data_IF_661969251666
#
_entry.id   IF_661969251666
#
_cell.length_a   1.000
_cell.length_b   1.000
_cell.length_c   1.000
_cell.angle_alpha   90.00
_cell.angle_beta   90.00
_cell.angle_gamma   90.00
#
_symmetry.space_group_name_H-M   'P 1'
#
loop_
_entity.id
_entity.type
_entity.pdbx_description
1 polymer ?
#
# COMPACT_ATOMS: atom_id res chain seq x y z
N UNK A 1 -34.85 0.60 -16.33
CA UNK A 1 -33.58 -0.08 -17.11
C UNK A 1 -32.58 0.21 -15.55
N UNK A 2 -32.13 -1.08 -15.14
CA UNK A 2 -31.51 -0.60 -13.98
C UNK A 2 -30.24 0.05 -14.20
N UNK A 3 -29.98 0.60 -13.05
CA UNK A 3 -28.63 1.49 -13.00
C UNK A 3 -27.54 0.38 -12.51
N UNK A 4 -26.85 -0.27 -13.56
CA UNK A 4 -25.32 -1.11 -13.27
C UNK A 4 -24.51 -0.08 -11.95
N UNK A 5 -24.73 -0.14 -10.98
CA UNK A 5 -24.17 0.28 -9.31
C UNK A 5 -22.66 -0.64 -9.95
N UNK A 6 -21.96 -0.55 -10.63
CA UNK A 6 -20.26 -0.99 -10.53
C UNK A 6 -19.90 0.22 -9.50
N UNK A 7 -19.74 -0.55 -7.95
CA UNK A 7 -18.85 -0.02 -7.04
C UNK A 7 -17.45 -1.24 -7.95
N UNK A 8 -16.56 -0.14 -7.90
CA UNK A 8 -14.55 -0.64 -8.17
C UNK A 8 -14.66 -1.83 -6.77
N UNK A 9 -14.66 -2.97 -7.08
CA UNK A 9 -14.61 -4.26 -6.22
C UNK A 9 -12.44 -3.73 -6.23
N UNK A 10 -12.36 -2.84 -5.36
CA UNK A 10 -11.32 -2.60 -5.34
C UNK A 10 -10.46 -3.73 -4.52
N UNK A 11 -9.52 -4.78 -5.31
CA UNK A 11 -9.23 -6.08 -4.86
C UNK A 11 -8.74 -6.01 -2.93
N UNK A 12 -9.64 -6.99 -2.57
CA UNK A 12 -9.05 -6.29 -1.08
C UNK A 12 -7.22 -7.02 -0.63
N UNK A 13 -6.66 -6.57 -1.14
CA UNK A 13 -5.17 -6.80 -0.80
C UNK A 13 -4.91 -6.70 0.10
N UNK A 14 -4.83 -8.18 0.81
CA UNK A 14 -4.94 -8.97 1.97
C UNK A 14 -2.99 -8.06 2.51
N UNK A 15 -3.15 -7.11 3.43
CA UNK A 15 -2.00 -6.75 4.24
C UNK A 15 -0.98 -7.99 4.48
N UNK A 16 0.32 -7.39 3.84
CA UNK A 16 1.26 -8.82 4.13
C UNK A 16 1.89 -8.15 5.69
N UNK A 17 2.36 -8.77 6.59
CA UNK A 17 3.29 -8.54 7.50
C UNK A 17 4.74 -8.47 6.97
N UNK A 18 5.40 -7.66 7.69
CA UNK A 18 7.11 -7.79 7.62
C UNK A 18 7.89 -8.42 8.96
N UNK A 19 8.33 -8.84 9.15
CA UNK A 19 9.26 -9.21 10.01
C UNK A 19 9.67 -8.47 11.21
N UNK A 20 9.40 -7.01 11.06
CA UNK A 20 9.05 -6.36 12.02
C UNK A 20 7.81 -5.69 13.19
N UNK A 21 7.29 -6.02 12.15
CA UNK A 21 5.66 -6.31 12.96
C UNK A 21 4.74 -5.15 12.15
N UNK A 22 5.26 -4.56 10.86
CA UNK A 22 4.62 -3.82 10.08
C UNK A 22 3.70 -4.23 9.51
N UNK A 23 2.28 -4.01 9.10
CA UNK A 23 1.73 -4.23 7.84
C UNK A 23 1.47 -3.72 6.50
N UNK A 24 1.67 -4.31 5.18
CA UNK A 24 1.72 -3.27 4.31
C UNK A 24 0.55 -3.80 3.25
N UNK A 25 0.35 -2.77 2.27
CA UNK A 25 -0.52 -3.28 1.28
C UNK A 25 0.01 -2.63 -0.05
N UNK A 26 -0.33 -2.96 -1.26
CA UNK A 26 -0.50 -2.43 -2.52
C UNK A 26 -1.10 -2.06 -3.16
N UNK A 27 -1.47 -0.84 -3.95
CA UNK A 27 -2.67 -0.66 -4.92
C UNK A 27 -2.10 -0.26 -6.22
N UNK A 28 -2.34 -0.47 -7.37
CA UNK A 28 -1.68 0.29 -8.47
C UNK A 28 -2.85 1.94 -8.72
N UNK A 29 -2.71 2.67 -8.87
CA UNK A 29 -2.93 3.87 -9.20
C UNK A 29 -2.36 4.56 -10.10
N UNK A 30 -3.08 4.73 -11.15
CA UNK A 30 -3.22 5.99 -12.36
C UNK A 30 -1.72 5.28 -13.16
N UNK A 31 -1.25 4.21 -12.96
CA UNK A 31 -0.29 3.00 -13.79
C UNK A 31 1.57 2.74 -13.38
N UNK A 32 0.79 3.52 -11.68
CA UNK A 32 2.03 3.28 -10.75
C UNK A 32 2.10 2.67 -9.45
N UNK A 33 2.71 1.89 -8.32
CA UNK A 33 2.26 1.59 -7.30
C UNK A 33 2.43 2.08 -6.03
N UNK A 34 1.23 2.28 -6.07
CA UNK A 34 1.22 2.89 -4.40
C UNK A 34 1.29 1.93 -2.52
N UNK A 35 1.91 2.00 -2.19
CA UNK A 35 2.34 1.48 -0.70
C UNK A 35 1.74 1.85 0.16
N UNK A 36 1.01 1.53 0.88
CA UNK A 36 0.67 2.25 2.12
C UNK A 36 1.57 1.00 3.12
N UNK A 37 2.10 1.66 4.28
CA UNK A 37 2.77 0.74 5.55
C UNK A 37 2.39 1.55 6.74
N UNK A 38 1.55 0.53 7.88
CA UNK A 38 0.84 0.57 9.12
C UNK A 38 2.41 -0.03 9.77
N UNK A 39 2.93 0.80 10.78
CA UNK A 39 4.33 0.39 11.34
C UNK A 39 3.72 -0.34 12.54
N UNK A 40 4.42 -1.10 13.41
CA UNK A 40 4.46 -1.89 14.81
C UNK A 40 3.24 -0.90 15.81
N UNK A 41 4.23 0.47 16.11
CA UNK A 41 3.28 1.64 16.26
C UNK A 41 2.72 2.81 16.18
N UNK A 42 1.36 2.36 15.52
CA UNK A 42 0.41 2.63 14.89
C UNK A 42 0.92 3.70 13.91
N UNK A 43 2.06 4.01 13.18
CA UNK A 43 2.40 5.29 12.15
C UNK A 43 1.98 4.55 11.00
N UNK A 44 1.16 5.18 10.43
CA UNK A 44 1.00 5.32 8.52
C UNK A 44 1.59 6.05 8.08
N UNK A 45 2.43 4.79 6.77
CA UNK A 45 3.16 5.82 6.05
C UNK A 45 2.44 5.23 4.38
N UNK A 46 2.57 6.10 2.98
CA UNK A 46 2.01 5.71 2.27
C UNK A 46 3.67 6.35 0.78
N UNK A 47 3.78 5.61 0.18
CA UNK A 47 4.73 5.95 -1.00
C UNK A 47 4.32 5.52 -2.59
N UNK A 48 4.24 6.44 -3.75
CA UNK A 48 4.07 5.76 -4.65
C UNK A 48 5.28 5.78 -5.90
N UNK A 49 5.61 4.98 -6.44
CA UNK A 49 6.88 4.59 -7.21
C UNK A 49 6.23 3.47 -8.45
N UNK A 50 7.53 3.35 -9.63
CA UNK A 50 7.07 2.49 -10.72
C UNK A 50 6.99 0.92 -10.05
N UNK A 51 6.97 0.72 -8.55
CA UNK A 51 6.73 -0.82 -8.59
C UNK A 51 6.51 -0.39 -7.17
N UNK A 52 5.90 -1.95 -6.48
CA UNK A 52 4.98 -2.23 -5.27
C UNK A 52 6.75 -1.74 -4.23
N UNK A 53 7.94 -2.98 -4.83
CA UNK A 53 9.34 -3.33 -4.06
C UNK A 53 9.85 -1.46 -3.65
N UNK A 54 9.71 -0.65 -5.14
CA UNK A 54 10.42 0.63 -4.43
C UNK A 54 10.20 1.84 -4.02
N UNK A 55 8.47 1.77 -3.67
CA UNK A 55 7.53 2.34 -2.93
C UNK A 55 8.22 1.92 -1.93
N UNK A 56 7.60 0.60 -1.54
CA UNK A 56 8.34 0.13 0.04
C UNK A 56 9.70 0.55 0.35
N UNK A 57 11.03 -0.33 -0.28
CA UNK A 57 12.14 0.50 0.28
C UNK A 57 12.32 1.88 0.62
N UNK A 58 11.71 2.67 0.07
CA UNK A 58 11.80 4.30 0.15
C UNK A 58 10.52 4.54 1.31
N UNK A 59 9.48 4.17 1.84
CA UNK A 59 8.91 4.20 3.14
C UNK A 59 10.16 3.26 4.11
N UNK A 60 10.93 2.33 3.85
CA UNK A 60 11.36 1.64 4.99
C UNK A 60 13.01 2.30 5.27
N UNK A 61 13.26 3.12 3.99
CA UNK A 61 14.73 4.14 4.20
C UNK A 61 14.18 5.63 5.01
N UNK A 62 13.00 6.53 4.59
CA UNK A 62 12.58 6.81 5.62
C UNK A 62 11.99 6.46 6.99
N UNK A 63 12.18 5.89 7.37
CA UNK A 63 11.97 4.90 8.93
C UNK A 63 13.44 4.39 9.07
N UNK A 64 14.43 5.01 8.63
CA UNK A 64 15.62 4.73 9.42
C UNK A 64 16.53 5.77 9.27
N UNK A 65 16.07 7.11 8.68
CA UNK A 65 16.14 8.53 9.09
C UNK A 65 16.12 8.90 10.44
#
# INVERSE_FOLDING_TARGET
MTKTDATPSTPVVKPKKDNKGNSYYSEEVNGQQKVYLTTKDGRQLENTADTADEAYQNILAYLKS
#
